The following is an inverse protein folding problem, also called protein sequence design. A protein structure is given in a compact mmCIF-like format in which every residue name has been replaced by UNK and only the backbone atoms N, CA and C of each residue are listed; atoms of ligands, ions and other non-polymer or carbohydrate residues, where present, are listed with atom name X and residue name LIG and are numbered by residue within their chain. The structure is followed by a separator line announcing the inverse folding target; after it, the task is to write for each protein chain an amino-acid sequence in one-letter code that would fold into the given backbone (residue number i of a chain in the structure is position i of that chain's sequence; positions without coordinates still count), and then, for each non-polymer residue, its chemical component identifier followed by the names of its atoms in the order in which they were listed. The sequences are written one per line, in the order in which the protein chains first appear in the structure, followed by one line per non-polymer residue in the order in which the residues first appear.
data_IF_847377274613
#
_entry.id   IF_847377274613
#
_cell.length_a   1.000
_cell.length_b   1.000
_cell.length_c   1.000
_cell.angle_alpha   90.00
_cell.angle_beta   90.00
_cell.angle_gamma   90.00
#
_symmetry.space_group_name_H-M   'P 1'
#
loop_
_entity.id
_entity.type
_entity.pdbx_description
1 polymer ?
#
# COMPACT_ATOMS: atom_id res chain seq x y z
N UNK A 1 18.07 2.96 -20.07
CA UNK A 1 17.24 3.36 -18.67
C UNK A 1 16.23 2.41 -19.46
N UNK A 2 15.14 2.67 -18.07
CA UNK A 2 14.00 1.47 -18.13
C UNK A 2 12.71 2.12 -19.58
N UNK A 3 12.22 1.30 -20.29
CA UNK A 3 11.00 1.97 -21.16
C UNK A 3 9.91 1.75 -20.85
N UNK A 4 9.43 2.92 -21.18
CA UNK A 4 8.01 2.64 -21.12
C UNK A 4 6.85 1.45 -21.02
N UNK A 5 7.54 0.64 -22.24
CA UNK A 5 6.89 -0.68 -22.13
C UNK A 5 7.18 -1.54 -20.57
N UNK A 6 8.45 -1.86 -20.58
CA UNK A 6 9.16 -2.53 -19.71
C UNK A 6 8.36 -2.26 -18.14
N UNK A 7 8.28 -0.91 -17.98
CA UNK A 7 7.81 -0.47 -16.54
C UNK A 7 6.32 -0.87 -16.44
N UNK A 8 5.53 -0.84 -17.61
CA UNK A 8 3.93 -1.26 -18.16
C UNK A 8 4.07 -2.37 -17.74
N UNK A 9 4.97 -3.51 -17.35
CA UNK A 9 5.10 -4.95 -17.36
C UNK A 9 5.01 -5.05 -15.89
N UNK A 10 6.06 -4.43 -15.30
CA UNK A 10 6.32 -4.81 -13.60
C UNK A 10 4.68 -3.73 -12.60
N UNK A 11 4.35 -2.54 -13.25
CA UNK A 11 2.82 -2.31 -12.91
C UNK A 11 1.99 -3.41 -13.10
N UNK A 12 2.06 -3.63 -14.28
CA UNK A 12 0.70 -5.38 -14.65
C UNK A 12 1.13 -6.21 -13.78
N UNK A 13 2.24 -6.99 -13.57
CA UNK A 13 2.72 -8.01 -12.66
C UNK A 13 2.37 -7.52 -10.93
N UNK A 14 2.73 -6.28 -10.96
CA UNK A 14 2.46 -5.78 -9.62
C UNK A 14 0.97 -6.04 -9.06
N UNK A 15 0.02 -5.10 -10.01
CA UNK A 15 -1.66 -5.05 -9.93
C UNK A 15 -1.89 -6.32 -9.76
N UNK A 16 -1.61 -7.33 -10.88
CA UNK A 16 -2.14 -8.86 -10.66
C UNK A 16 -1.95 -9.46 -9.33
N UNK A 17 -0.71 -9.47 -9.09
CA UNK A 17 -0.45 -9.60 -7.38
C UNK A 17 -1.37 -9.28 -6.40
N UNK A 18 -1.15 -7.72 -6.50
CA UNK A 18 -1.75 -7.26 -5.53
C UNK A 18 -4.14 -7.54 -5.61
N UNK A 19 -4.32 -7.61 -7.09
CA UNK A 19 -5.61 -7.98 -7.07
C UNK A 19 -5.84 -9.45 -6.26
N UNK A 20 -5.10 -10.31 -7.02
CA UNK A 20 -5.04 -11.83 -6.35
C UNK A 20 -4.35 -12.19 -4.61
N UNK A 21 -4.18 -10.98 -4.52
CA UNK A 21 -3.89 -11.32 -2.67
C UNK A 21 -5.49 -10.45 -2.23
N UNK A 22 -6.44 -9.63 -2.87
CA UNK A 22 -7.22 -9.04 -2.15
C UNK A 22 -8.26 -10.21 -2.43
N UNK A 23 -8.33 -11.02 -3.10
CA UNK A 23 -9.27 -12.10 -3.16
C UNK A 23 -9.09 -13.40 -2.45
N UNK A 24 -7.49 -13.49 -2.27
CA UNK A 24 -6.65 -14.78 -1.35
C UNK A 24 -7.71 -14.02 -0.15
N UNK A 25 -7.23 -12.67 0.51
CA UNK A 25 -7.48 -12.16 1.69
C UNK A 25 -9.47 -12.24 2.14
N UNK A 26 -10.17 -11.74 1.00
CA UNK A 26 -11.88 -12.01 0.97
C UNK A 26 -12.11 -13.30 1.24
N UNK A 27 -11.49 -14.10 0.15
CA UNK A 27 -11.75 -15.77 0.60
C UNK A 27 -11.86 -16.61 1.99
N UNK A 28 -10.51 -16.06 2.43
CA UNK A 28 -9.52 -16.32 3.60
C UNK A 28 -11.29 -15.39 5.00
N UNK A 29 -11.58 -14.55 4.82
CA UNK A 29 -12.57 -13.46 5.82
C UNK A 29 -13.73 -14.64 5.42
N UNK A 30 -14.03 -15.11 4.48
CA UNK A 30 -15.48 -16.14 4.53
C UNK A 30 -15.38 -17.25 4.97
N UNK A 31 -13.94 -18.33 4.60
CA UNK A 31 -13.79 -19.07 4.95
C UNK A 31 -13.22 -19.46 6.48
N UNK A 32 -12.53 -18.45 6.75
CA UNK A 32 -12.33 -18.71 8.64
C UNK A 32 -12.70 -16.90 9.40
N UNK A 33 -13.77 -16.51 9.35
CA UNK A 33 -14.37 -15.56 9.80
C UNK A 33 -13.90 -14.76 11.41
N UNK A 34 -13.90 -16.23 12.42
CA UNK A 34 -13.53 -15.51 13.55
C UNK A 34 -11.44 -15.30 13.63
N UNK A 35 -10.95 -16.21 12.67
CA UNK A 35 -9.92 -15.71 12.15
C UNK A 35 -9.39 -14.39 12.14
N UNK A 36 -10.10 -13.89 10.70
CA UNK A 36 -9.95 -13.20 9.72
C UNK A 36 -10.55 -11.56 10.33
N UNK A 37 -11.28 -11.49 11.68
CA UNK A 37 -11.50 -10.73 12.48
C UNK A 37 -10.57 -10.60 13.88
N UNK A 38 -10.07 -11.53 14.20
CA UNK A 38 -8.62 -11.18 15.00
C UNK A 38 -7.73 -10.66 14.51
N UNK A 39 -7.54 -10.59 13.02
CA UNK A 39 -6.43 -9.98 12.35
C UNK A 39 -6.78 -8.41 12.13
N UNK A 40 -7.88 -8.41 11.81
CA UNK A 40 -8.52 -7.37 11.27
C UNK A 40 -9.02 -6.38 12.84
N UNK A 41 -9.27 -6.80 13.39
CA UNK A 41 -9.07 -6.35 14.99
C UNK A 41 -8.29 -5.64 15.59
N UNK A 42 -7.13 -6.48 15.40
CA UNK A 42 -5.45 -6.09 16.18
C UNK A 42 -4.94 -4.79 14.98
N UNK A 43 -5.34 -4.84 14.03
CA UNK A 43 -5.00 -3.79 12.85
C UNK A 43 -5.49 -2.58 13.21
N UNK A 44 -6.93 -2.93 13.35
CA UNK A 44 -7.54 -1.43 13.91
C UNK A 44 -7.19 -0.92 15.26
N UNK A 45 -7.01 -1.63 16.34
CA UNK A 45 -6.68 -2.14 17.73
C UNK A 45 -5.14 -1.09 17.88
N UNK A 46 -4.37 -1.84 16.79
CA UNK A 46 -3.19 -0.78 16.78
C UNK A 46 -2.92 0.53 16.21
N UNK A 47 -4.41 0.98 15.61
CA UNK A 47 -4.92 2.96 15.27
C UNK A 47 -5.45 3.23 16.23
N UNK A 48 -6.03 2.09 17.33
CA UNK A 48 -6.69 2.92 18.62
C UNK A 48 -6.03 3.73 19.32
N UNK A 49 -4.39 3.53 19.78
CA UNK A 49 -3.72 4.80 20.01
C UNK A 49 -3.74 6.09 19.69
N UNK A 50 -4.21 6.10 18.32
CA UNK A 50 -4.39 7.14 17.37
C UNK A 50 -5.30 8.30 17.76
N UNK A 51 -6.51 7.24 18.41
CA UNK A 51 -7.69 8.21 18.44
C UNK A 51 -7.57 9.52 19.33
N UNK A 52 -6.81 9.33 20.11
CA UNK A 52 -6.60 10.53 21.12
C UNK A 52 -5.51 11.65 20.93
N UNK A 53 -4.93 11.53 19.40
CA UNK A 53 -4.26 12.54 18.82
C UNK A 53 -5.05 13.46 17.79
N UNK A 54 -3.92 14.58 17.88
CA UNK A 54 -4.20 15.56 17.06
C UNK A 54 -4.65 15.17 15.80
N UNK A 55 -5.64 15.89 14.73
CA UNK A 55 -5.18 15.25 13.14
C UNK A 55 -4.19 15.63 12.40
N UNK A 56 -3.20 16.63 12.99
CA UNK A 56 -2.01 16.50 12.34
C UNK A 56 -1.38 15.86 12.78
N UNK A 57 -1.09 14.50 14.02
CA UNK A 57 0.12 13.71 14.41
C UNK A 57 -0.64 12.48 13.72
N UNK A 58 -1.77 12.20 13.74
CA UNK A 58 -2.42 11.05 12.57
C UNK A 58 -1.74 11.42 11.51
N UNK A 59 -1.90 12.59 10.82
CA UNK A 59 -1.40 12.91 9.50
C UNK A 59 -0.11 12.20 9.77
N UNK A 60 0.88 12.88 10.56
CA UNK A 60 2.06 12.65 10.45
C UNK A 60 2.97 11.10 10.79
N UNK A 61 2.00 10.82 11.51
CA UNK A 61 2.05 9.18 11.42
C UNK A 61 1.70 8.28 10.42
N UNK A 62 0.80 8.51 9.80
CA UNK A 62 0.11 7.91 8.59
C UNK A 62 1.30 7.87 7.24
N UNK A 63 1.42 8.98 7.67
CA UNK A 63 2.39 9.82 6.06
C UNK A 63 3.43 9.28 6.17
N UNK A 64 3.90 9.06 7.54
CA UNK A 64 5.90 8.50 7.19
C UNK A 64 5.64 6.70 7.29
N UNK A 65 4.81 6.67 7.69
CA UNK A 65 4.90 5.13 7.84
C UNK A 65 4.39 4.21 6.55
N UNK A 66 3.66 4.98 5.46
CA UNK A 66 3.62 4.78 4.12
C UNK A 66 4.73 4.86 3.67
N UNK A 67 5.68 5.94 3.88
CA UNK A 67 6.72 7.11 3.10
C UNK A 67 7.88 6.13 3.49
N UNK A 68 8.04 5.23 4.63
CA UNK A 68 8.90 4.18 5.04
C UNK A 68 8.96 2.95 4.42
N UNK A 69 7.46 2.67 4.52
CA UNK A 69 7.15 1.41 4.00
C UNK A 69 7.78 1.28 2.07
N UNK A 70 7.19 2.70 1.56
CA UNK A 70 7.22 2.38 0.03
C UNK A 70 8.78 2.83 -0.49
N UNK A 71 9.76 3.48 0.51
CA UNK A 71 10.97 3.32 0.70
C UNK A 71 12.14 2.51 0.24
N UNK A 72 11.20 1.29 1.69
CA UNK A 72 12.40 0.09 2.18
C UNK A 72 11.53 -0.67 1.17
N UNK A 73 9.96 -1.08 0.40
CA UNK A 73 9.78 -1.21 -0.94
C UNK A 73 11.22 -1.46 -1.68
N UNK A 74 11.32 -0.52 -2.38
CA UNK A 74 12.21 0.22 -3.14
C UNK A 74 13.18 -0.43 -3.04
N UNK A 75 13.80 0.49 -2.08
CA UNK A 75 15.52 -0.55 -1.07
C UNK A 75 15.53 -1.54 -1.14
N UNK A 76 15.34 -2.22 -0.63
CA UNK A 76 14.85 -4.16 -0.68
C UNK A 76 14.55 -4.70 -1.67
N UNK A 77 14.57 -3.97 -2.86
CA UNK A 77 13.90 -4.50 -4.36
C UNK A 77 15.20 -5.42 -4.84
N UNK A 78 16.35 -4.83 -4.68
CA UNK A 78 17.82 -5.82 -4.95
C UNK A 78 17.63 -7.23 -4.32
N UNK A 79 16.96 -7.41 -3.61
CA UNK A 79 16.92 -9.16 -3.09
C UNK A 79 16.09 -9.65 -3.83
N UNK A 80 15.93 -9.71 -5.32
CA UNK A 80 15.46 -10.36 -6.33
C UNK A 80 13.74 -10.07 -6.38
N UNK A 81 13.66 -9.23 -6.06
CA UNK A 81 12.14 -9.11 -5.71
C UNK A 81 11.35 -9.41 -4.69
N UNK A 82 11.50 -10.17 -3.78
CA UNK A 82 11.23 -10.81 -2.94
C UNK A 82 10.13 -9.80 -2.20
N UNK A 83 11.10 -8.90 -1.79
CA UNK A 83 10.64 -7.96 -0.55
C UNK A 83 9.17 -7.17 -0.84
N UNK A 84 9.32 -6.09 -2.23
CA UNK A 84 8.30 -6.29 -2.88
C UNK A 84 6.85 -7.20 -3.08
N UNK A 85 7.40 -8.41 -3.71
CA UNK A 85 6.35 -9.23 -3.90
C UNK A 85 5.53 -9.62 -2.65
N UNK A 86 6.27 -9.92 -1.06
CA UNK A 86 5.44 -10.01 -0.51
C UNK A 86 4.91 -8.88 0.42
N UNK A 87 5.46 -7.64 0.26
CA UNK A 87 4.92 -6.22 0.44
C UNK A 87 3.58 -5.89 0.10
N UNK A 88 3.46 -6.33 -1.92
CA UNK A 88 2.24 -6.16 -2.02
C UNK A 88 1.05 -7.10 -1.73
N UNK A 89 1.61 -8.22 -1.74
CA UNK A 89 0.88 -9.40 -0.92
C UNK A 89 0.04 -8.79 -0.02
N UNK A 90 0.63 -8.68 1.02
CA UNK A 90 0.17 -8.70 2.75
C UNK A 90 -0.53 -7.29 2.25
N UNK A 91 -0.54 -6.05 1.60
CA UNK A 91 -1.17 -4.82 1.73
C UNK A 91 -2.36 -5.19 0.99
N UNK A 92 -2.78 -6.35 0.15
CA UNK A 92 -3.81 -6.37 -1.14
C UNK A 92 -4.75 -7.60 0.18
N UNK A 93 -4.06 -8.64 0.70
CA UNK A 93 -4.54 -9.52 1.80
C UNK A 93 -5.32 -8.77 2.54
N UNK A 94 -4.53 -8.28 3.34
CA UNK A 94 -5.39 -7.27 4.31
C UNK A 94 -6.52 -6.50 3.45
N UNK A 95 -6.46 -5.79 2.86
CA UNK A 95 -7.74 -5.21 2.37
C UNK A 95 -8.43 -6.03 1.62
N UNK A 96 -8.55 -7.01 1.11
CA UNK A 96 -9.33 -8.10 1.33
C UNK A 96 -10.09 -8.83 2.54
N UNK A 97 -9.01 -9.08 3.82
CA UNK A 97 -9.78 -9.48 4.95
C UNK A 97 -10.88 -8.20 5.72
N UNK A 98 -10.33 -6.71 5.49
CA UNK A 98 -11.10 -5.89 6.26
C UNK A 98 -12.28 -6.08 5.13
N UNK A 99 -12.42 -6.06 3.57
CA UNK A 99 -13.72 -6.07 3.16
C UNK A 99 -14.49 -7.31 3.15
N UNK A 100 -14.40 -8.59 3.08
CA UNK A 100 -14.55 -9.77 3.69
C UNK A 100 -15.10 -9.70 5.14
N UNK A 101 -14.61 -8.86 5.63
CA UNK A 101 -15.28 -9.08 7.74
C UNK A 101 -16.16 -8.57 7.69
N UNK A 102 -16.42 -7.08 7.36
CA UNK A 102 -17.39 -5.86 6.68
C UNK A 102 -18.77 -6.37 6.33
N UNK A 103 -18.17 -6.64 5.08
CA UNK A 103 -19.45 -7.31 4.32
C UNK A 103 -20.64 -8.11 5.08
N UNK A 104 -20.01 -9.28 6.14
CA UNK A 104 -21.03 -9.99 6.43
C UNK A 104 -21.69 -9.11 8.26
N UNK A 105 -21.01 -8.20 8.19
CA UNK A 105 -22.03 -6.85 8.96
C UNK A 105 -23.07 -6.41 8.21
N UNK A 106 -22.93 -6.18 7.03
CA UNK A 106 -24.06 -5.12 6.09
C UNK A 106 -23.46 -3.95 5.83
N UNK A 107 -21.96 -3.72 6.56
CA UNK A 107 -21.63 -2.38 6.72
C UNK A 107 -20.94 -1.45 5.82
N UNK A 108 -21.50 -1.73 4.76
CA UNK A 108 -20.96 -1.59 3.41
C UNK A 108 -20.87 0.07 3.02
N UNK A 109 -21.56 1.07 4.08
CA UNK A 109 -20.88 2.57 4.37
C UNK A 109 -19.72 2.61 5.68
N UNK A 110 -19.41 1.48 6.03
CA UNK A 110 -17.79 1.61 7.22
C UNK A 110 -17.26 1.18 6.35
N UNK A 111 -16.99 -0.04 5.45
CA UNK A 111 -16.38 -0.37 4.25
C UNK A 111 -15.79 0.60 3.26
N UNK A 112 -16.96 1.53 3.07
CA UNK A 112 -16.56 2.82 1.99
C UNK A 112 -15.89 3.63 2.49
N UNK A 113 -16.70 4.21 4.06
CA UNK A 113 -15.61 5.80 4.81
C UNK A 113 -14.35 4.79 5.29
N UNK A 114 -14.33 3.76 5.61
CA UNK A 114 -13.21 3.25 6.33
C UNK A 114 -11.87 2.52 5.66
N UNK A 115 -11.99 2.41 4.36
CA UNK A 115 -10.95 2.02 3.21
C UNK A 115 -10.70 3.03 2.18
N UNK A 116 -11.80 3.68 1.57
CA UNK A 116 -11.94 4.34 0.20
C UNK A 116 -10.80 6.02 0.53
N UNK A 117 -11.07 6.24 1.41
CA UNK A 117 -9.67 7.46 2.07
C UNK A 117 -8.63 7.07 1.65
N UNK A 118 -8.14 6.02 1.67
CA UNK A 118 -6.92 5.63 2.02
C UNK A 118 -6.99 4.86 0.26
N UNK A 119 -7.43 4.25 -0.15
CA UNK A 119 -6.97 3.34 -1.72
C UNK A 119 -6.34 4.21 -2.84
N UNK A 120 -7.36 5.71 -2.91
CA UNK A 120 -7.22 6.55 -4.15
C UNK A 120 -6.04 6.49 -4.24
N UNK A 121 -5.46 7.61 -3.33
CA UNK A 121 -4.10 7.71 -3.83
C UNK A 121 -2.95 7.00 -3.70
N UNK A 122 -3.01 5.86 -2.54
CA UNK A 122 -2.06 5.55 -1.51
C UNK A 122 -1.91 4.17 -2.40
N UNK A 123 -2.53 3.01 -3.07
CA UNK A 123 -3.28 1.71 -3.67
C UNK A 123 -2.03 2.32 -5.08
N UNK A 124 -2.87 3.63 -5.72
CA UNK A 124 -1.68 3.50 -7.15
C UNK A 124 0.12 3.82 -6.61
N UNK A 125 0.35 4.88 -5.56
CA UNK A 125 1.36 5.04 -4.79
C UNK A 125 1.95 3.69 -3.98
N UNK A 126 1.25 3.15 -3.77
CA UNK A 126 2.34 1.56 -3.10
C UNK A 126 2.53 0.83 -4.74
N UNK A 127 1.29 0.55 -5.42
CA UNK A 127 1.55 -0.46 -6.87
C UNK A 127 2.80 0.39 -7.82
N UNK A 128 3.37 1.61 -7.90
CA UNK A 128 4.27 2.33 -8.28
C UNK A 128 5.45 1.82 -7.56
N UNK A 129 5.50 2.30 -6.28
CA UNK A 129 6.78 2.04 -5.61
C UNK A 129 7.02 0.65 -5.25
N UNK A 130 6.37 0.01 -5.34
CA UNK A 130 6.38 -1.98 -5.31
C UNK A 130 7.01 -2.52 -6.89
N UNK A 131 6.58 -1.58 -7.93
CA UNK A 131 7.45 -1.65 -9.31
C UNK A 131 8.62 -1.21 -9.93
N UNK A 132 8.57 -0.24 -9.53
CA UNK A 132 10.38 0.04 -9.02
C UNK A 132 11.29 -1.01 -7.87
N UNK A 133 10.55 -1.26 -6.56
CA UNK A 133 11.10 -2.35 -6.68
C UNK A 133 11.36 -3.56 -6.87
N UNK A 134 10.33 -4.09 -7.88
CA UNK A 134 10.79 -4.93 -8.58
C UNK A 134 11.41 -5.19 -9.78
N UNK A 135 11.29 -3.90 -10.30
CA UNK A 135 12.56 -3.56 -11.16
C UNK A 135 13.74 -3.14 -11.22
N UNK A 136 14.06 -2.67 -9.91
CA UNK A 136 15.81 -3.00 -9.43
C UNK A 136 15.95 -4.09 -8.97
N UNK A 137 14.83 -5.21 -8.32
CA UNK A 137 15.61 -6.50 -8.28
C UNK A 137 16.03 -7.13 -9.43
N UNK A 138 15.26 -6.55 -10.67
CA UNK A 138 15.84 -7.39 -11.33
C UNK A 138 17.19 -6.40 -12.45
N UNK A 139 16.89 -5.21 -12.39
CA UNK A 139 18.18 -5.21 -12.95
C UNK A 139 19.71 -5.18 -11.33
N UNK A 140 19.32 -5.76 -10.10
CA UNK A 140 19.92 -6.26 -9.54
C UNK A 140 21.02 -7.53 -9.97
N UNK A 141 20.00 -7.78 -10.01
CA UNK A 141 20.67 -9.38 -10.79
C UNK A 141 21.10 -9.45 -12.34
N UNK A 142 20.40 -8.04 -13.00
CA UNK A 142 22.03 -8.07 -14.11
C UNK A 142 22.63 -7.69 -14.15
N UNK A 143 22.86 -7.00 -12.92
CA UNK A 143 24.07 -6.31 -12.06
C UNK A 143 25.02 -7.78 -11.95
N UNK A 144 25.01 -8.48 -11.48
CA UNK A 144 25.44 -10.09 -11.38
C UNK A 144 25.37 -10.82 -12.06
N UNK A 145 24.70 -10.79 -13.21
CA UNK A 145 24.95 -11.75 -14.29
C UNK A 145 26.04 -11.46 -15.03
N UNK A 146 25.93 -9.87 -15.37
CA UNK A 146 26.21 -9.50 -16.84
C UNK A 146 26.65 -8.14 -16.83
N UNK A 147 26.89 -7.87 -15.37
CA UNK A 147 28.39 -6.91 -14.62
C UNK A 147 27.69 -5.08 -14.83
N UNK A 148 26.59 -4.93 -15.12
CA UNK A 148 25.61 -4.13 -15.85
C UNK A 148 26.14 -2.55 -15.03
N UNK A 149 25.68 -1.81 -14.53
CA UNK A 149 25.58 -0.83 -13.86
C UNK A 149 24.17 -0.30 -13.17
N UNK A 150 24.35 -0.89 -11.77
CA UNK A 150 23.42 -0.33 -10.95
C UNK A 150 23.16 0.85 -10.43
N UNK A 151 24.06 1.44 -9.99
CA UNK A 151 24.10 2.97 -9.27
C UNK A 151 22.83 3.93 -10.07
N UNK A 152 23.18 3.85 -11.59
CA UNK A 152 22.07 4.66 -11.93
C UNK A 152 20.54 4.02 -11.96
N UNK A 153 20.45 3.42 -12.08
CA UNK A 153 19.29 2.63 -11.76
C UNK A 153 18.70 2.56 -10.65
N UNK A 154 19.58 2.24 -9.80
CA UNK A 154 19.27 2.91 -8.44
C UNK A 154 18.62 4.50 -7.88
N UNK A 155 19.38 5.15 -8.52
CA UNK A 155 19.24 6.80 -8.27
C UNK A 155 18.10 7.41 -8.81
N UNK A 156 17.92 6.37 -10.51
CA UNK A 156 16.79 6.62 -11.12
C UNK A 156 15.22 6.70 -9.95
N UNK A 157 15.21 5.32 -9.38
CA UNK A 157 14.22 4.66 -9.00
C UNK A 157 14.17 5.67 -7.37
N UNK A 158 14.90 6.07 -6.70
CA UNK A 158 14.77 7.28 -5.88
C UNK A 158 14.25 8.65 -6.52
N UNK A 159 14.66 9.18 -7.54
CA UNK A 159 14.31 10.02 -7.92
C UNK A 159 12.82 10.18 -7.99
N UNK A 160 12.17 9.09 -8.48
CA UNK A 160 10.87 8.41 -8.88
C UNK A 160 10.24 8.58 -7.58
N UNK A 161 10.79 8.10 -6.71
CA UNK A 161 9.98 8.17 -5.38
C UNK A 161 9.89 9.87 -5.23
N UNK A 162 10.74 10.27 -4.79
CA UNK A 162 10.99 11.89 -4.62
C UNK A 162 9.93 12.52 -5.03
N UNK A 163 10.05 12.65 -6.51
CA UNK A 163 8.69 13.21 -7.26
C UNK A 163 7.79 12.76 -7.94
N UNK A 164 7.51 12.10 -7.69
CA UNK A 164 5.74 10.78 -7.98
C UNK A 164 5.18 10.10 -6.58
N UNK A 165 6.18 9.30 -5.67
CA UNK A 165 5.18 8.89 -5.04
C UNK A 165 4.81 9.50 -3.95
N UNK A 166 6.49 10.30 -3.26
CA UNK A 166 5.88 11.04 -2.02
C UNK A 166 4.84 11.97 -1.91
N UNK A 167 4.94 12.71 -3.03
CA UNK A 167 3.45 14.25 -3.10
C UNK A 167 2.53 13.02 -3.26
N UNK A 168 2.37 11.58 -3.82
CA UNK A 168 1.00 11.03 -3.41
C UNK A 168 0.29 10.81 -2.27
N UNK A 169 1.78 9.88 -1.48
CA UNK A 169 1.46 10.05 -0.12
C UNK A 169 1.09 10.76 0.56
N UNK A 170 1.97 11.95 0.22
CA UNK A 170 1.04 13.15 1.22
C UNK A 170 0.00 13.41 0.89
N UNK A 171 -0.25 13.78 -0.43
CA UNK A 171 -1.79 14.19 -0.57
C UNK A 171 -2.87 13.11 -0.05
N UNK A 172 -2.38 11.61 -0.08
CA UNK A 172 -3.40 10.80 0.65
C UNK A 172 -3.20 11.27 2.24
N UNK A 173 -1.70 11.49 2.45
CA UNK A 173 -2.18 11.33 4.38
C UNK A 173 -3.29 12.24 4.35
N UNK A 174 -2.72 13.37 3.60
CA UNK A 174 -4.25 14.73 4.09
C UNK A 174 -5.29 14.44 3.98
N UNK A 175 -5.48 13.74 2.87
CA UNK A 175 -7.10 13.06 2.82
C UNK A 175 -7.76 12.27 3.87
N UNK A 176 -6.79 11.24 4.15
CA UNK A 176 -6.99 10.67 5.71
C UNK A 176 -7.13 11.04 6.76
N UNK A 177 -6.38 12.34 6.85
CA UNK A 177 -5.87 12.80 8.16
C UNK A 177 -7.38 13.75 8.08
N UNK A 178 -7.16 14.54 7.55
CA UNK A 178 -8.64 16.02 7.77
C UNK A 178 -10.10 15.73 7.10
N UNK A 179 -9.46 15.86 6.03
CA UNK A 179 -10.87 15.37 4.90
C UNK A 179 -11.37 14.36 5.45
N UNK A 180 -11.10 12.81 5.23
CA UNK A 180 -12.45 11.39 5.87
C UNK A 180 -13.06 12.12 7.06
N UNK A 181 -12.14 12.57 8.51
CA UNK A 181 -13.60 12.42 9.68
C UNK A 181 -14.21 13.53 9.32
N UNK A 182 -13.96 14.97 8.31
CA UNK A 182 -15.37 15.68 8.14
C UNK A 182 -16.20 15.18 8.04
N UNK A 183 -15.79 14.02 6.15
CA UNK A 183 -16.97 13.61 6.33
C UNK A 183 -17.98 12.11 6.77
N UNK A 184 -17.04 11.72 7.38
CA UNK A 184 -17.83 10.65 8.15
C UNK A 184 -18.55 11.50 9.66
N UNK A 185 -17.99 12.48 10.30
CA UNK A 185 -18.98 13.38 11.06
C UNK A 185 -20.12 13.92 10.30
N UNK A 186 -20.00 14.18 9.19
CA UNK A 186 -21.26 14.89 8.26
C UNK A 186 -22.37 13.75 8.26
N UNK A 187 -21.35 12.56 7.77
CA UNK A 187 -22.69 11.87 7.35
C UNK A 187 -23.26 11.00 8.67
N UNK A 188 -22.74 10.76 9.83
CA UNK A 188 -23.16 10.03 11.12
C UNK A 188 -23.73 11.77 12.19
N UNK A 189 -23.74 12.68 11.92
CA UNK A 189 -24.30 13.38 12.61
C UNK A 189 -25.92 13.95 11.79
N UNK A 190 -25.89 13.22 11.04
CA UNK A 190 -27.74 13.11 10.47
C UNK A 190 -28.49 12.02 11.11
#
# INVERSE_FOLDING_TARGET
MITKEEFRTYIAITSLVFSFAILSGYIGAINSPQQSRMIVDSFFGNLDFTKNFSPLLIFVFIFLNNVLKALFVILFGFFFAIVPLVFIYTNGELIGLIVGVFQQENSLLTIVLGLLPHGILEVPAIILATSYGIWLGNCFYRRLRYKEPFRVHFSFALKKFFRVILPMLLAAAVIESFVTPMVINYLFSR
#
